data_IF_968031430484
#
_entry.id   IF_968031430484
#
_cell.length_a   1.000
_cell.length_b   1.000
_cell.length_c   1.000
_cell.angle_alpha   90.00
_cell.angle_beta   90.00
_cell.angle_gamma   90.00
#
_symmetry.space_group_name_H-M   'P 1'
#
loop_
_entity.id
_entity.type
_entity.pdbx_description
1 polymer ?
#
# COMPACT_ATOMS: atom_id res chain seq x y z
N UNK A 1 -25.40 66.40 38.50
CA UNK A 1 -24.66 65.56 38.85
C UNK A 1 -24.66 64.34 37.52
N UNK A 2 -23.56 64.34 36.62
CA UNK A 2 -22.88 63.46 35.92
C UNK A 2 -23.68 62.39 35.54
N UNK A 3 -23.99 62.16 34.16
CA UNK A 3 -22.92 61.32 33.49
C UNK A 3 -23.46 61.63 31.58
N UNK A 4 -22.44 62.38 30.66
CA UNK A 4 -21.77 61.97 30.20
C UNK A 4 -21.77 61.00 28.56
N UNK A 5 -22.70 61.70 27.70
CA UNK A 5 -22.31 61.36 26.22
C UNK A 5 -20.62 60.48 25.71
N UNK A 6 -20.99 59.94 24.97
CA UNK A 6 -19.44 59.15 24.28
C UNK A 6 -19.82 59.76 22.60
N UNK A 7 -18.61 59.94 22.23
CA UNK A 7 -18.74 60.09 21.24
C UNK A 7 -17.52 58.83 20.59
N UNK A 8 -17.43 58.58 19.34
CA UNK A 8 -16.61 57.75 18.76
C UNK A 8 -15.30 58.49 18.52
N UNK A 9 -14.59 57.46 18.91
CA UNK A 9 -13.26 58.05 18.30
C UNK A 9 -12.06 56.68 16.97
N UNK A 10 -12.41 57.07 16.46
CA UNK A 10 -11.20 56.33 15.46
C UNK A 10 -9.82 56.49 16.34
N UNK A 11 -9.07 55.33 16.29
CA UNK A 11 -7.63 55.38 16.62
C UNK A 11 -7.13 54.69 15.33
N UNK A 12 -6.16 55.92 14.05
CA UNK A 12 -5.42 55.60 13.43
C UNK A 12 -3.83 54.87 14.03
N UNK A 13 -3.77 53.83 13.33
CA UNK A 13 -2.84 52.95 13.58
C UNK A 13 -1.30 53.82 12.11
N UNK A 14 -0.68 55.03 13.58
CA UNK A 14 0.13 55.28 12.65
C UNK A 14 1.66 54.45 12.49
N UNK A 15 2.07 54.31 11.62
CA UNK A 15 3.12 53.53 10.62
C UNK A 15 4.30 54.32 11.09
N UNK A 16 4.79 53.30 12.04
CA UNK A 16 6.46 53.52 12.05
C UNK A 16 7.42 52.23 11.36
N UNK A 17 7.98 53.20 10.37
CA UNK A 17 8.86 52.41 9.38
C UNK A 17 10.14 52.81 10.74
N UNK A 18 10.57 51.59 11.03
CA UNK A 18 11.83 51.82 11.20
C UNK A 18 12.98 50.66 10.26
N UNK A 19 13.35 51.36 9.68
CA UNK A 19 14.59 50.58 8.24
C UNK A 19 15.86 50.26 9.53
N UNK A 20 16.28 49.09 9.63
CA UNK A 20 17.38 48.84 9.96
C UNK A 20 17.88 47.71 8.48
N UNK A 21 18.77 48.38 8.39
CA UNK A 21 19.66 48.01 7.05
C UNK A 21 20.29 46.97 8.04
N UNK A 22 20.43 45.56 8.00
CA UNK A 22 21.44 44.38 7.63
C UNK A 22 20.29 43.37 7.91
N UNK A 23 20.80 42.43 6.80
CA UNK A 23 20.82 40.86 7.35
C UNK A 23 19.74 40.50 7.87
N UNK A 24 18.67 40.51 7.10
CA UNK A 24 17.47 39.57 7.85
C UNK A 24 18.01 37.99 7.19
N UNK A 25 18.25 37.54 7.70
CA UNK A 25 18.20 35.85 8.11
C UNK A 25 16.86 35.67 8.22
N UNK A 26 16.33 35.29 7.31
CA UNK A 26 14.85 34.64 7.35
C UNK A 26 15.15 33.43 7.95
N UNK A 27 14.60 33.29 9.23
CA UNK A 27 14.62 32.42 10.06
C UNK A 27 13.09 32.01 9.00
N UNK A 28 13.44 30.37 8.36
CA UNK A 28 12.80 29.84 8.07
C UNK A 28 12.51 29.13 9.00
N UNK A 29 11.20 29.58 9.53
CA UNK A 29 10.47 28.65 10.01
C UNK A 29 10.25 27.89 8.72
N UNK A 30 10.94 26.84 8.43
CA UNK A 30 10.58 25.76 7.49
C UNK A 30 9.27 24.80 8.58
N UNK A 31 8.25 25.52 8.15
CA UNK A 31 7.03 24.36 8.27
C UNK A 31 7.82 22.99 8.18
N UNK A 32 8.07 22.15 8.24
CA UNK A 32 8.60 20.81 7.91
C UNK A 32 7.29 20.24 7.39
N UNK A 33 6.85 20.18 6.62
CA UNK A 33 5.93 19.25 5.64
C UNK A 33 7.15 18.47 5.96
N UNK A 34 6.01 17.58 7.13
CA UNK A 34 6.39 15.97 7.35
C UNK A 34 6.11 15.11 6.29
N UNK A 35 6.89 14.88 5.48
CA UNK A 35 7.08 14.05 4.00
C UNK A 35 6.81 12.86 4.04
N UNK A 36 5.09 11.70 4.17
CA UNK A 36 5.17 10.69 4.45
C UNK A 36 5.92 9.74 4.01
N UNK A 37 6.84 9.18 4.91
CA UNK A 37 7.70 7.77 4.54
C UNK A 37 7.49 6.34 5.01
N UNK A 38 7.64 5.57 4.23
CA UNK A 38 7.47 3.69 4.89
C UNK A 38 8.54 2.70 4.12
N UNK A 39 8.93 1.65 5.26
CA UNK A 39 9.36 0.48 4.62
C UNK A 39 8.22 -0.34 4.19
N UNK A 40 8.82 -1.07 3.06
CA UNK A 40 7.92 -2.04 2.75
C UNK A 40 8.94 -3.20 2.15
N UNK A 41 8.75 -4.48 2.37
CA UNK A 41 8.67 -5.39 1.05
C UNK A 41 7.55 -6.73 0.91
N UNK A 42 7.93 -7.01 -0.40
CA UNK A 42 6.88 -8.34 -0.86
C UNK A 42 7.16 -9.20 -0.97
N UNK A 43 6.81 -10.33 -0.24
CA UNK A 43 7.09 -11.89 -0.03
C UNK A 43 6.88 -13.16 -1.38
N UNK A 44 7.39 -13.99 -1.58
CA UNK A 44 6.37 -14.60 -2.35
C UNK A 44 5.71 -15.80 -0.61
N UNK A 45 4.62 -16.55 -1.30
CA UNK A 45 4.53 -17.41 -0.30
C UNK A 45 3.82 -18.22 -1.08
N UNK A 46 4.53 -20.02 -0.68
CA UNK A 46 4.37 -20.75 -1.29
C UNK A 46 3.02 -21.52 -0.39
N UNK A 47 2.46 -22.63 -1.02
CA UNK A 47 1.36 -23.16 -0.17
C UNK A 47 1.85 -24.84 0.33
N UNK A 48 1.75 -25.31 1.08
CA UNK A 48 2.04 -26.57 1.54
C UNK A 48 1.18 -27.71 1.95
N UNK A 49 1.32 -28.04 0.49
CA UNK A 49 -0.10 -28.83 0.55
C UNK A 49 0.34 -30.17 0.77
N UNK A 50 1.62 -30.86 1.26
CA UNK A 50 1.77 -32.21 1.48
C UNK A 50 1.60 -31.87 3.44
N UNK A 51 1.05 -33.32 3.62
CA UNK A 51 0.49 -33.63 4.91
C UNK A 51 1.30 -34.37 5.44
N UNK A 52 2.49 -34.83 4.79
CA UNK A 52 3.79 -35.70 5.46
C UNK A 52 4.42 -34.60 6.01
N UNK A 53 4.64 -33.33 5.65
CA UNK A 53 5.21 -32.09 6.04
C UNK A 53 4.24 -31.05 6.34
N UNK A 54 3.41 -31.65 7.33
CA UNK A 54 2.66 -30.73 8.42
C UNK A 54 1.55 -29.86 7.59
N UNK A 55 1.61 -29.74 5.99
CA UNK A 55 0.72 -29.05 5.22
C UNK A 55 -0.61 -29.40 5.61
N UNK A 56 -1.57 -29.36 4.70
CA UNK A 56 -2.75 -29.41 4.34
C UNK A 56 -3.18 -29.40 3.04
N UNK A 57 -4.43 -30.11 2.62
CA UNK A 57 -4.41 -30.94 1.54
C UNK A 57 -4.94 -30.01 0.49
N UNK A 58 -4.69 -29.68 -0.74
CA UNK A 58 -5.93 -28.41 -1.89
C UNK A 58 -6.76 -28.31 -1.41
N UNK A 59 -7.32 -26.67 -1.27
CA UNK A 59 -9.00 -26.58 -1.16
C UNK A 59 -9.20 -26.31 -2.63
N UNK A 60 -10.47 -26.74 -3.16
CA UNK A 60 -11.29 -26.14 -3.59
C UNK A 60 -12.76 -25.77 -3.65
N UNK A 61 -13.05 -24.31 -3.89
CA UNK A 61 -14.99 -24.26 -4.11
C UNK A 61 -15.83 -25.21 -4.23
N UNK A 62 -17.28 -24.74 -4.26
CA UNK A 62 -18.12 -25.23 -5.48
C UNK A 62 -18.09 -26.15 -6.70
N UNK A 63 -16.99 -24.99 -7.20
CA UNK A 63 -17.11 -25.16 -8.94
C UNK A 63 -15.63 -26.39 -9.30
N UNK A 64 -15.09 -27.08 -7.85
CA UNK A 64 -13.99 -27.75 -8.17
C UNK A 64 -12.76 -26.93 -8.27
N UNK A 65 -12.82 -25.28 -8.63
CA UNK A 65 -11.70 -24.08 -8.42
C UNK A 65 -10.97 -24.07 -7.63
N UNK A 66 -10.02 -24.17 -7.35
CA UNK A 66 -8.22 -23.79 -6.79
C UNK A 66 -9.08 -22.64 -5.56
N UNK A 67 -8.40 -23.14 -4.60
CA UNK A 67 -8.66 -21.49 -3.48
C UNK A 67 -7.72 -21.81 -2.33
N UNK A 68 -7.18 -20.73 -1.92
CA UNK A 68 -5.59 -20.41 -0.93
C UNK A 68 -6.31 -21.07 0.35
N UNK A 69 -5.12 -21.53 1.14
CA UNK A 69 -5.57 -22.08 2.29
C UNK A 69 -6.45 -21.67 3.73
N UNK A 70 -6.76 -22.01 4.23
CA UNK A 70 -7.31 -21.56 5.85
C UNK A 70 -6.68 -21.32 7.36
N UNK A 71 -5.46 -22.40 7.30
CA UNK A 71 -4.99 -22.30 8.03
C UNK A 71 -3.09 -22.11 8.10
N UNK A 72 -3.05 -21.51 8.74
CA UNK A 72 -1.57 -20.92 8.49
C UNK A 72 -0.13 -22.59 8.47
N UNK A 73 -0.81 -23.51 8.67
CA UNK A 73 0.11 -24.29 8.56
C UNK A 73 0.07 -25.20 6.59
N UNK A 74 -1.27 -24.16 6.33
CA UNK A 74 -1.40 -24.77 4.45
C UNK A 74 -0.08 -23.61 3.95
N UNK A 75 0.75 -23.00 4.61
CA UNK A 75 2.02 -22.55 3.78
C UNK A 75 2.96 -22.78 4.12
N UNK A 76 4.23 -22.56 3.47
CA UNK A 76 5.52 -22.72 3.38
C UNK A 76 6.16 -21.42 3.83
N UNK A 77 7.58 -21.43 4.49
CA UNK A 77 8.21 -20.02 4.86
C UNK A 77 8.18 -19.39 3.35
N UNK A 78 7.36 -17.68 4.13
CA UNK A 78 7.50 -17.13 2.80
C UNK A 78 9.37 -16.31 2.34
N UNK A 79 9.41 -16.59 0.64
CA UNK A 79 10.80 -16.58 0.71
C UNK A 79 11.03 -14.85 0.44
N UNK A 80 11.97 -13.92 1.17
CA UNK A 80 11.92 -12.99 1.45
C UNK A 80 12.02 -12.19 0.10
N UNK A 81 11.90 -10.90 -0.41
CA UNK A 81 11.88 -9.93 -1.46
C UNK A 81 12.64 -9.03 -0.97
N UNK A 82 13.65 -8.14 -1.94
CA UNK A 82 13.99 -7.06 -1.44
C UNK A 82 12.90 -5.80 -0.19
N UNK A 83 14.15 -5.20 0.18
CA UNK A 83 13.64 -4.02 1.23
C UNK A 83 13.45 -2.65 0.55
N UNK A 84 12.57 -1.95 0.21
CA UNK A 84 12.00 -0.94 -0.44
C UNK A 84 11.98 0.53 0.53
N UNK A 85 11.90 1.71 0.15
CA UNK A 85 11.40 2.91 1.37
C UNK A 85 10.71 3.58 0.17
N UNK A 86 9.50 3.65 0.70
CA UNK A 86 8.58 4.64 0.35
C UNK A 86 9.42 5.78 0.79
N UNK A 87 9.33 7.15 -0.28
CA UNK A 87 9.45 8.67 0.19
C UNK A 87 8.59 9.85 -0.82
N UNK A 88 7.54 10.18 -0.32
CA UNK A 88 6.83 10.98 -0.38
C UNK A 88 6.52 10.66 -1.83
N UNK A 89 5.98 9.66 -2.23
CA UNK A 89 5.64 9.45 -3.96
C UNK A 89 7.35 8.95 -4.68
N UNK A 90 8.21 8.75 -3.61
CA UNK A 90 9.11 8.31 -4.54
C UNK A 90 9.52 6.67 -4.24
N UNK A 91 9.75 5.53 -4.79
CA UNK A 91 10.50 5.01 -3.87
C UNK A 91 11.93 4.05 -4.54
N UNK A 92 12.68 3.90 -2.91
CA UNK A 92 14.39 3.55 -3.38
C UNK A 92 14.74 2.46 -2.67
N UNK A 93 15.37 1.76 -2.80
CA UNK A 93 16.37 0.42 -2.48
C UNK A 93 16.18 0.69 -0.91
N UNK A 94 15.93 0.19 0.14
CA UNK A 94 16.23 0.69 1.27
C UNK A 94 17.93 0.13 1.70
N UNK A 95 18.43 -0.39 1.01
CA UNK A 95 19.87 -0.84 0.89
C UNK A 95 20.21 -1.97 1.99
N UNK A 96 21.55 -1.88 2.42
CA UNK A 96 21.79 -3.08 3.31
C UNK A 96 21.84 -2.82 4.71
N UNK A 97 20.72 -1.88 4.67
CA UNK A 97 20.33 -1.25 6.32
C UNK A 97 19.06 -2.12 7.06
N UNK A 98 18.20 -2.52 6.12
CA UNK A 98 16.75 -3.34 6.11
C UNK A 98 16.59 -4.64 5.99
N UNK A 99 15.92 -5.67 6.26
CA UNK A 99 16.45 -7.17 5.81
C UNK A 99 15.05 -7.09 6.53
N UNK A 100 13.97 -8.27 5.82
CA UNK A 100 13.22 -9.41 6.27
C UNK A 100 13.47 -10.99 6.95
N UNK A 101 13.72 -11.35 7.88
CA UNK A 101 14.64 -12.68 8.11
C UNK A 101 13.15 -13.02 9.26
N UNK A 102 13.20 -14.53 9.77
CA UNK A 102 12.10 -15.09 10.81
C UNK A 102 11.32 -14.15 10.99
N UNK A 103 10.00 -14.02 9.30
CA UNK A 103 8.59 -13.43 10.01
C UNK A 103 8.74 -12.13 10.06
N UNK A 104 9.63 -11.08 10.11
CA UNK A 104 9.59 -9.90 10.55
C UNK A 104 10.60 -8.93 9.93
N UNK A 105 10.56 -7.49 9.67
CA UNK A 105 11.33 -6.38 9.14
C UNK A 105 12.62 -6.53 10.27
N UNK A 106 13.61 -6.04 9.62
CA UNK A 106 14.54 -5.72 10.88
C UNK A 106 15.42 -4.82 10.45
N UNK A 107 16.12 -3.90 11.53
CA UNK A 107 17.71 -3.52 10.92
C UNK A 107 18.49 -4.40 11.22
N UNK A 108 19.21 -3.78 10.06
CA UNK A 108 20.96 -4.67 10.11
C UNK A 108 21.96 -4.33 11.36
N UNK A 109 22.06 -2.87 11.67
CA UNK A 109 22.57 -2.40 12.50
C UNK A 109 22.81 -2.75 13.96
N UNK A 110 21.29 -2.87 14.53
CA UNK A 110 21.14 -4.10 15.62
C UNK A 110 20.42 -5.27 16.16
N UNK A 111 19.85 -5.76 14.69
CA UNK A 111 19.01 -6.55 14.75
C UNK A 111 17.64 -6.58 15.41
N UNK A 112 16.51 -4.46 15.31
CA UNK A 112 16.17 -3.92 16.21
C UNK A 112 14.87 -4.34 15.34
N UNK A 113 13.49 -4.97 15.62
CA UNK A 113 12.89 -5.46 14.85
C UNK A 113 12.12 -3.72 14.74
N UNK A 114 11.81 -3.88 13.19
CA UNK A 114 10.91 -2.73 12.61
C UNK A 114 9.09 -2.90 12.62
N UNK A 115 8.95 -1.14 13.16
CA UNK A 115 7.49 -1.03 13.64
C UNK A 115 6.92 -1.54 12.76
N UNK A 116 6.33 -2.53 12.52
CA UNK A 116 4.92 -3.14 11.60
C UNK A 116 3.46 -2.31 11.56
N UNK A 117 3.33 -2.00 10.59
CA UNK A 117 1.96 -1.14 10.04
C UNK A 117 0.81 -1.88 9.72
N UNK A 118 1.08 -2.61 8.58
CA UNK A 118 0.25 -3.39 8.39
C UNK A 118 1.01 -4.27 6.89
N UNK A 119 0.30 -5.70 6.62
CA UNK A 119 0.34 -6.98 5.91
C UNK A 119 -1.14 -7.23 5.10
N UNK A 120 -0.64 -7.50 3.78
CA UNK A 120 -1.84 -7.90 3.15
C UNK A 120 -1.35 -8.98 2.58
N UNK A 121 -2.05 -10.52 2.57
CA UNK A 121 -1.44 -11.33 1.50
C UNK A 121 -2.65 -11.75 0.64
N UNK A 122 -2.15 -11.97 -1.00
CA UNK A 122 -2.86 -11.81 -2.35
C UNK A 122 -2.74 -13.03 -2.58
N UNK A 123 -3.44 -13.64 -3.27
CA UNK A 123 -3.51 -14.61 -4.27
C UNK A 123 -3.93 -14.28 -5.44
N UNK A 124 -2.52 -14.97 -6.87
CA UNK A 124 -3.59 -14.80 -8.03
C UNK A 124 -4.40 -16.78 -8.36
N UNK A 125 -5.37 -16.97 -7.93
CA UNK A 125 -6.12 -18.02 -8.35
C UNK A 125 -6.30 -18.65 -9.62
N UNK A 126 -6.90 -18.13 -10.22
CA UNK A 126 -6.72 -18.09 -12.16
C UNK A 126 -8.11 -17.43 -12.53
N UNK A 127 -8.05 -17.49 -14.03
CA UNK A 127 -8.69 -16.49 -14.71
C UNK A 127 -10.13 -16.44 -14.43
N UNK A 128 -10.92 -17.37 -13.86
CA UNK A 128 -12.09 -16.94 -13.08
C UNK A 128 -11.95 -16.84 -11.49
N UNK A 129 -11.39 -16.69 -10.37
CA UNK A 129 -11.88 -16.40 -9.26
C UNK A 129 -10.27 -15.35 -8.94
N UNK A 130 -9.72 -15.00 -9.95
CA UNK A 130 -8.99 -14.13 -10.28
C UNK A 130 -7.83 -13.82 -8.53
N UNK A 131 -7.81 -12.50 -8.43
CA UNK A 131 -7.34 -11.98 -7.16
C UNK A 131 -7.94 -12.74 -5.60
N UNK A 132 -7.66 -13.31 -4.60
CA UNK A 132 -8.19 -13.62 -3.29
C UNK A 132 -7.10 -12.84 -2.35
N UNK A 133 -7.38 -12.32 -1.50
CA UNK A 133 -6.86 -11.31 -0.17
C UNK A 133 -7.46 -11.30 0.97
N UNK A 134 -6.56 -11.05 2.25
CA UNK A 134 -6.51 -11.01 3.30
C UNK A 134 -5.57 -9.87 4.08
N UNK A 135 -6.32 -8.57 4.50
CA UNK A 135 -5.24 -7.99 5.19
C UNK A 135 -4.33 -8.47 6.42
N UNK A 136 -3.83 -9.52 6.56
CA UNK A 136 -3.37 -10.00 7.30
C UNK A 136 -2.18 -10.23 6.63
N UNK A 137 -1.18 -11.26 7.26
CA UNK A 137 0.32 -12.27 6.85
C UNK A 137 -0.92 -13.48 7.21
N UNK A 138 -1.48 -14.26 5.70
CA UNK A 138 -2.06 -15.67 6.46
C UNK A 138 -1.14 -16.89 6.73
N UNK A 139 0.46 -16.80 6.32
CA UNK A 139 1.14 -17.39 6.94
C UNK A 139 1.40 -17.32 8.90
N UNK A 140 0.62 -16.34 9.62
CA UNK A 140 0.35 -16.19 10.87
C UNK A 140 -0.46 -16.19 11.52
N UNK A 141 -1.48 -16.56 10.71
CA UNK A 141 -3.16 -16.81 11.62
C UNK A 141 -3.94 -17.63 10.75
N UNK A 142 -4.35 -18.55 11.77
CA UNK A 142 -5.44 -19.40 11.20
C UNK A 142 -7.14 -18.98 10.71
N UNK A 143 -6.95 -18.60 9.25
CA UNK A 143 -8.47 -17.91 8.79
C UNK A 143 -9.71 -18.40 8.87
N UNK A 144 -9.75 -19.94 8.91
CA UNK A 144 -11.13 -20.74 9.51
C UNK A 144 -11.56 -20.51 11.17
N UNK A 145 -10.94 -19.86 12.13
CA UNK A 145 -11.03 -19.65 13.54
C UNK A 145 -11.03 -18.06 14.19
N UNK A 146 -10.62 -17.58 12.83
CA UNK A 146 -10.55 -15.62 13.51
C UNK A 146 -11.48 -15.46 13.23
N UNK A 147 -11.74 -13.85 14.00
CA UNK A 147 -13.04 -13.50 13.89
C UNK A 147 -12.59 -12.19 12.59
N UNK A 148 -13.90 -11.87 12.20
CA UNK A 148 -13.88 -10.34 11.34
C UNK A 148 -13.15 -9.21 11.74
N UNK A 149 -12.28 -8.85 10.75
CA UNK A 149 -12.32 -9.24 9.45
C UNK A 149 -11.77 -10.54 9.05
N UNK A 150 -10.56 -11.14 9.73
CA UNK A 150 -9.77 -12.06 8.90
C UNK A 150 -10.37 -13.36 8.93
N UNK A 151 -11.79 -13.66 9.12
CA UNK A 151 -12.33 -14.74 9.44
C UNK A 151 -12.52 -15.65 7.57
N UNK A 152 -12.11 -14.86 6.56
CA UNK A 152 -12.14 -15.26 5.19
C UNK A 152 -11.04 -14.72 4.21
N UNK A 153 -11.42 -15.34 2.87
CA UNK A 153 -10.86 -15.01 1.82
C UNK A 153 -11.72 -13.92 1.69
N UNK A 154 -11.12 -12.85 1.20
CA UNK A 154 -12.11 -11.99 0.25
C UNK A 154 -12.01 -11.50 -1.11
N UNK A 155 -12.38 -11.62 -2.22
CA UNK A 155 -12.19 -11.20 -3.51
C UNK A 155 -11.22 -9.93 -3.16
N UNK A 156 -10.63 -9.59 -4.23
CA UNK A 156 -10.10 -7.80 -4.53
C UNK A 156 -11.55 -7.22 -4.91
N UNK A 157 -11.82 -6.12 -4.09
CA UNK A 157 -12.78 -4.93 -3.92
C UNK A 157 -12.48 -4.05 -3.67
N UNK A 158 -13.31 -2.92 -4.39
CA UNK A 158 -13.19 -1.31 -4.42
C UNK A 158 -14.10 -0.50 -3.41
N UNK A 159 -14.13 0.85 -3.11
CA UNK A 159 -14.38 1.90 -3.15
C UNK A 159 -14.76 2.81 -3.68
N UNK A 160 -15.89 2.77 -4.72
CA UNK A 160 -15.72 4.54 -5.36
C UNK A 160 -15.48 5.80 -4.43
N UNK A 161 -14.42 6.20 -4.97
CA UNK A 161 -15.19 7.79 -4.61
C UNK A 161 -14.58 9.10 -5.49
N UNK A 162 -15.87 8.87 -6.73
CA UNK A 162 -16.31 9.60 -7.89
C UNK A 162 -15.12 8.67 -9.06
N UNK A 163 -14.09 8.84 -9.18
CA UNK A 163 -13.04 8.63 -10.03
C UNK A 163 -12.00 7.67 -9.71
N UNK A 164 -11.80 7.89 -8.62
CA UNK A 164 -10.93 7.34 -7.63
C UNK A 164 -11.75 6.23 -7.11
N UNK A 165 -10.28 4.48 -7.44
CA UNK A 165 -10.35 3.28 -7.17
C UNK A 165 -10.49 3.02 -5.34
N UNK A 166 -10.84 3.06 -4.52
CA UNK A 166 -10.54 2.55 -3.09
C UNK A 166 -10.26 1.09 -2.74
N UNK A 167 -9.04 -0.12 -2.66
CA UNK A 167 -8.83 -1.15 -2.59
C UNK A 167 -8.86 -1.58 -0.99
N UNK A 168 -9.37 -2.44 -0.73
CA UNK A 168 -9.71 -2.59 0.69
C UNK A 168 -10.41 -4.39 0.67
N UNK A 169 -9.65 -4.88 2.10
CA UNK A 169 -10.97 -6.22 1.70
C UNK A 169 -11.91 -5.42 2.65
N UNK A 170 -13.17 -6.43 2.28
CA UNK A 170 -14.50 -6.45 2.83
C UNK A 170 -15.39 -5.01 2.26
N UNK A 171 -14.77 -4.49 1.04
CA UNK A 171 -15.78 -2.95 0.59
C UNK A 171 -16.50 -3.67 -0.56
N UNK A 172 -17.22 -2.64 -0.97
CA UNK A 172 -18.63 -3.28 -1.40
C UNK A 172 -18.84 -3.73 -2.95
N UNK A 173 -17.64 -2.78 -3.95
CA UNK A 173 -17.77 -2.64 -4.87
C UNK A 173 -16.74 -4.08 -6.28
N UNK A 174 -17.02 -4.59 -6.62
CA UNK A 174 -16.50 -5.45 -7.59
C UNK A 174 -15.42 -5.27 -8.37
N UNK A 175 -16.03 -3.90 -9.07
CA UNK A 175 -15.51 -3.34 -10.00
C UNK A 175 -14.31 -1.76 -10.11
N UNK A 176 -14.24 -1.43 -10.47
CA UNK A 176 -13.61 -0.28 -10.41
C UNK A 176 -14.30 1.04 -10.85
N UNK A 177 -13.87 2.28 -10.11
CA UNK A 177 -14.62 3.92 -10.43
C UNK A 177 -14.69 4.42 -11.85
N UNK A 178 -13.21 3.68 -12.65
CA UNK A 178 -13.48 3.84 -14.46
C UNK A 178 -13.19 2.18 -15.28
N UNK A 179 -13.56 2.66 -16.13
CA UNK A 179 -12.81 1.49 -17.68
C UNK A 179 -11.26 2.15 -18.05
N UNK A 180 -10.73 3.49 -18.40
CA UNK A 180 -9.79 3.59 -19.26
C UNK A 180 -8.88 4.31 -18.63
N UNK A 181 -8.27 3.35 -17.64
CA UNK A 181 -6.54 3.94 -17.63
C UNK A 181 -5.57 3.11 -18.15
N UNK A 182 -4.50 3.29 -17.83
CA UNK A 182 -3.46 2.50 -18.35
C UNK A 182 -2.85 1.70 -17.18
N UNK A 183 -2.84 2.19 -15.91
CA UNK A 183 -2.64 1.61 -14.63
C UNK A 183 -3.36 -0.30 -14.22
N UNK A 184 -4.78 0.48 -14.98
CA UNK A 184 -5.55 -1.10 -14.77
C UNK A 184 -4.99 -2.71 -15.65
N UNK A 185 -4.54 -1.99 -16.92
CA UNK A 185 -4.06 -3.20 -17.91
C UNK A 185 -2.35 -3.49 -16.61
N UNK A 186 -1.48 -2.67 -16.66
CA UNK A 186 -0.04 -2.61 -16.30
C UNK A 186 -0.31 -3.86 -14.62
N UNK A 187 -1.60 -3.45 -13.77
CA UNK A 187 -1.88 -4.07 -12.61
C UNK A 187 -2.50 -5.53 -13.01
N UNK A 188 -2.81 -5.60 -13.88
CA UNK A 188 -3.63 -6.87 -14.69
C UNK A 188 -5.14 -7.07 -14.07
N UNK A 189 -6.23 -5.46 -13.93
CA UNK A 189 -7.06 -5.23 -13.41
C UNK A 189 -8.45 -5.25 -14.37
N UNK A 190 -7.97 -5.46 -15.83
CA UNK A 190 -8.79 -5.56 -16.52
C UNK A 190 -10.33 -6.47 -16.68
N UNK A 191 -10.64 -7.09 -15.70
CA UNK A 191 -11.62 -7.97 -15.39
C UNK A 191 -12.62 -6.78 -14.67
N UNK A 192 -12.10 -5.93 -13.83
CA UNK A 192 -12.39 -5.07 -12.55
C UNK A 192 -12.97 -3.79 -13.42
N UNK A 193 -12.77 -3.85 -14.87
CA UNK A 193 -13.13 -2.34 -15.16
C UNK A 193 -14.58 -2.30 -15.03
N UNK A 194 -14.89 -0.61 -15.10
CA UNK A 194 -16.13 -0.42 -14.89
C UNK A 194 -17.18 -1.08 -16.37
N UNK A 195 -18.37 -1.28 -16.45
CA UNK A 195 -19.30 -1.57 -17.59
C UNK A 195 -19.23 -0.27 -18.27
N UNK A 196 -19.72 0.86 -17.63
CA UNK A 196 -20.37 1.93 -18.17
C UNK A 196 -18.45 2.64 -18.45
N UNK A 197 -18.45 3.97 -19.22
CA UNK A 197 -17.40 4.68 -19.96
C UNK A 197 -17.28 5.86 -18.61
N UNK A 198 -17.04 5.38 -17.78
CA UNK A 198 -16.53 6.56 -16.67
C UNK A 198 -15.03 6.69 -16.69
N UNK A 199 -14.36 7.48 -16.24
CA UNK A 199 -12.91 7.80 -16.44
C UNK A 199 -12.79 7.85 -15.08
N UNK A 200 -10.91 7.42 -14.82
CA UNK A 200 -10.40 7.21 -13.49
C UNK A 200 -9.38 7.69 -13.36
N UNK A 201 -9.08 8.50 -12.31
CA UNK A 201 -8.10 8.96 -11.40
C UNK A 201 -6.67 8.04 -10.94
N UNK A 202 -7.03 7.13 -10.92
CA UNK A 202 -6.05 5.91 -10.21
C UNK A 202 -6.97 5.07 -9.15
N UNK A 203 -5.79 4.79 -8.57
CA UNK A 203 -6.23 3.26 -7.35
C UNK A 203 -5.29 4.04 -6.15
N UNK A 204 -6.05 3.87 -4.96
CA UNK A 204 -6.05 4.47 -4.14
C UNK A 204 -6.04 3.51 -2.65
N UNK A 205 -6.27 3.70 -1.32
CA UNK A 205 -6.31 2.43 -0.65
C UNK A 205 -5.63 1.55 -0.23
N UNK A 206 -5.71 0.44 0.77
CA UNK A 206 -4.88 -0.48 1.12
C UNK A 206 -3.33 -0.36 0.74
N UNK A 207 -2.57 0.22 1.24
CA UNK A 207 -1.04 0.44 0.86
C UNK A 207 -0.25 -1.27 0.25
N UNK A 208 -0.26 -1.73 1.15
CA UNK A 208 -0.02 -3.29 0.93
C UNK A 208 -0.32 -3.97 0.03
N UNK A 209 -2.08 -3.89 -0.13
CA UNK A 209 -2.31 -4.33 -1.48
C UNK A 209 -1.82 -4.03 -2.35
N UNK A 210 -2.14 -2.73 -2.49
CA UNK A 210 -1.48 -1.89 -3.51
C UNK A 210 0.16 -2.78 -4.14
N UNK A 211 1.09 -2.75 -3.62
CA UNK A 211 2.24 -2.83 -3.40
C UNK A 211 2.40 -4.68 -4.04
N UNK A 212 1.12 -5.68 -3.64
CA UNK A 212 1.25 -6.49 -4.09
C UNK A 212 0.47 -6.80 -5.36
N UNK A 213 -0.44 -6.23 -5.24
CA UNK A 213 -0.44 -5.99 -6.91
C UNK A 213 0.11 -5.51 -7.80
N UNK A 214 1.26 -4.73 -7.71
CA UNK A 214 2.35 -4.20 -8.89
C UNK A 214 3.70 -5.44 -8.40
N UNK A 215 3.38 -6.65 -7.66
CA UNK A 215 4.48 -7.53 -7.34
C UNK A 215 3.40 -8.43 -8.35
N UNK A 216 2.35 -8.80 -8.47
CA UNK A 216 1.86 -9.58 -9.61
C UNK A 216 1.83 -9.12 -11.38
N UNK A 217 2.24 -7.66 -11.06
CA UNK A 217 2.76 -7.12 -12.79
C UNK A 217 4.35 -7.67 -13.08
N UNK A 218 4.70 -8.59 -11.96
CA UNK A 218 6.48 -8.52 -12.27
C UNK A 218 6.26 -10.07 -12.20
N UNK A 219 7.44 -10.86 -12.86
CA UNK A 219 7.52 -12.38 -13.01
C UNK A 219 8.27 -12.86 -11.54
N UNK A 220 8.68 -11.77 -11.51
CA UNK A 220 10.63 -12.07 -9.93
C UNK A 220 10.88 -10.84 -9.00
N UNK A 221 11.30 -10.89 -8.16
CA UNK A 221 12.08 -9.82 -7.45
C UNK A 221 12.87 -9.22 -7.98
N UNK A 222 13.78 -9.18 -9.19
CA UNK A 222 13.90 -8.39 -10.17
C UNK A 222 13.56 -7.65 -11.12
N UNK A 223 12.49 -8.17 -11.80
CA UNK A 223 11.31 -7.71 -12.52
C UNK A 223 11.08 -6.35 -11.32
N UNK A 224 10.26 -6.79 -10.24
CA UNK A 224 10.14 -6.10 -9.10
C UNK A 224 11.16 -4.74 -9.27
N UNK A 225 11.96 -5.45 -8.97
CA UNK A 225 13.06 -4.38 -8.09
C UNK A 225 12.89 -3.34 -9.51
N UNK A 226 13.14 -3.48 -10.83
CA UNK A 226 13.41 -2.60 -12.22
C UNK A 226 12.18 -2.05 -12.54
N UNK A 227 10.58 -2.10 -12.12
CA UNK A 227 9.82 -1.39 -12.36
C UNK A 227 9.46 -0.52 -11.40
N UNK A 228 10.20 -1.07 -9.92
CA UNK A 228 9.76 0.11 -8.83
C UNK A 228 10.64 1.07 -9.44
N UNK A 229 11.89 0.75 -9.27
CA UNK A 229 13.61 1.91 -9.04
C UNK A 229 13.59 2.49 -10.31
N UNK A 230 13.60 1.84 -11.53
CA UNK A 230 14.31 1.90 -12.44
C UNK A 230 13.00 2.55 -13.89
N UNK A 231 11.79 1.91 -13.72
CA UNK A 231 10.62 2.37 -14.47
C UNK A 231 9.65 3.51 -13.95
N UNK A 232 9.83 3.22 -12.64
CA UNK A 232 8.58 4.50 -11.67
C UNK A 232 7.59 4.17 -12.40
N UNK A 233 7.08 2.85 -12.29
CA UNK A 233 5.84 2.64 -12.98
C UNK A 233 4.84 2.85 -12.53
N UNK A 234 4.74 3.16 -10.77
CA UNK A 234 3.35 3.29 -10.05
C UNK A 234 3.38 5.26 -9.95
N UNK A 235 4.19 5.80 -11.17
CA UNK A 235 4.19 7.12 -11.09
C UNK A 235 3.26 7.57 -12.73
N UNK A 236 2.56 6.58 -12.84
CA UNK A 236 2.17 6.43 -14.69
C UNK A 236 2.99 6.27 -15.44
N UNK A 237 4.51 6.74 -15.73
CA UNK A 237 5.70 6.47 -16.52
C UNK A 237 5.98 5.42 -16.92
N UNK A 238 5.11 4.04 -16.08
CA UNK A 238 5.28 2.91 -17.18
C UNK A 238 4.79 3.11 -18.64
N UNK A 239 5.45 2.71 -19.51
CA UNK A 239 5.66 2.55 -20.65
C UNK A 239 4.49 1.26 -20.53
N UNK A 240 3.22 0.72 -21.17
CA UNK A 240 2.76 -0.61 -21.40
C UNK A 240 3.63 -1.15 -22.36
N UNK A 241 4.99 -2.27 -21.31
CA UNK A 241 5.22 -3.65 -22.13
C UNK A 241 4.40 -4.63 -22.18
N UNK A 242 4.52 -5.08 -23.24
CA UNK A 242 4.06 -6.37 -23.76
C UNK A 242 4.95 -7.30 -22.58
N UNK A 243 5.29 -6.73 -21.07
CA UNK A 243 6.28 -7.93 -20.32
C UNK A 243 5.02 -9.14 -19.77
N UNK A 244 6.19 -10.22 -19.81
CA UNK A 244 4.91 -11.25 -19.02
C UNK A 244 4.56 -10.66 -17.73
N UNK A 245 3.58 -11.36 -17.07
CA UNK A 245 2.85 -11.09 -15.77
C UNK A 245 3.07 -11.87 -14.94
N UNK A 246 3.67 -11.61 -13.69
CA UNK A 246 3.74 -12.91 -12.13
C UNK A 246 2.46 -13.52 -12.40
N UNK A 247 1.34 -13.00 -12.63
CA UNK A 247 -0.17 -13.64 -12.16
C UNK A 247 -0.01 -15.46 -12.89
N UNK A 248 0.59 -16.50 -12.44
CA UNK A 248 0.48 -17.48 -12.58
C UNK A 248 -0.51 -18.34 -12.04
N UNK A 249 -1.28 -19.14 -12.14
CA UNK A 249 -1.99 -19.99 -10.88
C UNK A 249 -1.98 -20.15 -9.90
N UNK A 250 -2.11 -19.71 -8.56
CA UNK A 250 -1.97 -20.20 -7.43
C UNK A 250 -0.92 -19.43 -6.46
N UNK A 251 -0.26 -18.60 -7.43
CA UNK A 251 0.77 -17.85 -6.62
C UNK A 251 0.04 -16.92 -5.61
N UNK A 252 0.82 -16.91 -4.36
CA UNK A 252 0.70 -16.01 -3.19
C UNK A 252 1.94 -15.07 -2.41
N UNK A 253 1.62 -13.73 -2.67
CA UNK A 253 2.89 -13.14 -2.17
C UNK A 253 1.92 -12.25 -0.75
N UNK A 254 3.16 -11.70 -0.01
CA UNK A 254 2.60 -11.26 1.16
C UNK A 254 3.30 -9.70 1.28
N UNK A 255 2.56 -9.08 1.29
CA UNK A 255 3.25 -7.54 1.01
C UNK A 255 3.19 -6.88 2.96
N UNK A 256 4.83 -6.60 3.04
CA UNK A 256 4.77 -6.07 4.36
C UNK A 256 4.71 -4.89 4.24
N UNK A 257 4.07 -3.88 5.23
CA UNK A 257 4.73 -2.18 5.46
C UNK A 257 5.16 -2.07 7.24
N UNK A 258 6.30 -1.55 6.95
CA UNK A 258 6.80 -0.47 8.64
C UNK A 258 7.18 0.28 8.34
N UNK A 259 6.97 1.33 9.57
CA UNK A 259 7.39 2.61 10.08
C UNK A 259 8.66 2.77 9.74
N UNK A 260 9.08 3.65 9.03
CA UNK A 260 10.40 4.23 8.78
C UNK A 260 10.60 4.89 9.96
N UNK A 261 11.77 4.50 10.60
CA UNK A 261 12.67 4.46 11.78
C UNK A 261 13.65 6.02 11.67
N UNK A 262 13.60 6.23 10.32
CA UNK A 262 14.55 7.39 9.99
C UNK A 262 13.62 8.32 9.59
N UNK A 263 12.46 8.92 9.93
CA UNK A 263 11.44 9.78 9.69
C UNK A 263 10.36 9.46 10.97
N UNK A 264 10.47 9.78 12.06
CA UNK A 264 9.76 9.40 13.05
C UNK A 264 8.43 10.03 13.10
N UNK A 265 8.27 11.29 12.49
CA UNK A 265 7.54 12.36 12.29
C UNK A 265 6.67 11.97 11.18
N UNK A 266 7.06 11.64 10.45
CA UNK A 266 6.24 11.70 8.67
C UNK A 266 5.60 10.05 8.67
N UNK A 267 6.64 9.23 9.11
CA UNK A 267 6.38 7.68 9.27
C UNK A 267 5.19 7.42 10.66
N UNK A 268 3.95 7.84 10.65
CA UNK A 268 3.18 7.48 12.04
C UNK A 268 2.35 6.52 11.54
N UNK A 269 1.31 5.45 12.01
CA UNK A 269 0.31 5.32 11.70
C UNK A 269 -0.44 6.33 11.00
N UNK A 270 -0.88 7.84 11.76
CA UNK A 270 -1.89 8.27 11.30
C UNK A 270 -1.37 9.18 9.69
N UNK A 271 -0.38 9.13 9.54
CA UNK A 271 0.08 9.56 8.25
C UNK A 271 0.05 8.47 7.42
N UNK A 272 0.03 7.44 7.17
CA UNK A 272 0.21 6.34 6.36
C UNK A 272 -1.09 5.67 6.09
N UNK A 273 -1.79 6.29 6.98
CA UNK A 273 -3.63 6.06 7.07
C UNK A 273 -4.05 7.18 6.36
N UNK A 274 -3.69 8.40 6.52
CA UNK A 274 -4.06 9.46 5.73
C UNK A 274 -3.66 9.47 4.21
N UNK A 275 -2.39 8.67 3.87
CA UNK A 275 -2.17 8.25 2.65
C UNK A 275 -3.06 7.46 1.89
N UNK A 276 -3.29 6.23 2.76
CA UNK A 276 -4.18 5.29 1.94
C UNK A 276 -6.06 5.74 1.73
N UNK A 277 -6.10 6.62 2.69
CA UNK A 277 -7.98 6.93 3.00
C UNK A 277 -8.36 8.39 2.63
N UNK A 278 -7.24 9.35 2.48
CA UNK A 278 -7.67 10.88 2.61
C UNK A 278 -7.40 11.60 1.09
N UNK A 279 -5.60 10.80 1.29
CA UNK A 279 -4.80 11.87 -0.18
C UNK A 279 -5.67 10.58 -1.35
N UNK A 280 -5.06 10.85 -2.71
CA UNK A 280 -5.64 11.02 -4.14
C UNK A 280 -4.90 9.97 -4.39
N UNK A 281 -4.78 9.60 -5.37
CA UNK A 281 -4.65 8.43 -6.18
C UNK A 281 -2.81 7.79 -5.57
N UNK A 282 -2.54 6.61 -5.32
CA UNK A 282 -0.85 6.01 -5.26
C UNK A 282 -0.66 6.24 -6.19
N UNK A 283 -1.71 4.98 -7.28
CA UNK A 283 -1.30 4.92 -8.90
C UNK A 283 -2.09 5.02 -9.64
N UNK A 284 -1.85 6.29 -11.03
CA UNK A 284 -2.44 6.58 -11.67
C UNK A 284 -2.31 6.32 -13.47
#
# INVERSE_FOLDING_TARGET
MNFLTLPDSEFDTETLATTNKLGTQTIDTMAHQHHTSFLFNVNELYVNEDPENGGRPPRVNENGRWVPPVYRDGFLPQTPGRMFRWNNGNIEYAGFNYRWSDGQGLTYTNNGTLQHYSSTTLFWCNEFTQFQMIEADASTIDIATSDFPYNRWYPLTFRYERTLSRVSASVEEQYLAGRDGAWIAQLGLQAYRNRENQPTEGLAGNLATILALVAFSCTDDDTLYNVLINNLAWRGQSRVYDAEHGRRPERGVVSNIYLDPENPNGSTYDALRHLEWTDGPIIY
#
